data_IF_535412710901
#
_entry.id   IF_535412710901
#
_cell.length_a   1.000
_cell.length_b   1.000
_cell.length_c   1.000
_cell.angle_alpha   90.00
_cell.angle_beta   90.00
_cell.angle_gamma   90.00
#
_symmetry.space_group_name_H-M   'P 1'
#
loop_
_entity.id
_entity.type
_entity.pdbx_description
1 polymer ?
#
# COMPACT_ATOMS: atom_id res chain seq x y z
N UNK A 1 13.39 8.53 16.70
CA UNK A 1 12.26 7.59 17.04
C UNK A 1 11.83 6.49 16.15
N UNK A 2 10.75 6.14 15.86
CA UNK A 2 10.32 4.87 15.07
C UNK A 2 11.54 4.08 13.89
N UNK A 3 12.52 5.52 13.38
CA UNK A 3 13.32 5.15 12.09
C UNK A 3 14.36 4.17 13.22
N UNK A 4 14.52 5.08 14.47
CA UNK A 4 16.00 4.26 15.29
C UNK A 4 15.27 3.05 15.70
N UNK A 5 14.49 2.64 16.32
CA UNK A 5 13.71 1.30 16.81
C UNK A 5 13.62 1.08 15.89
N UNK A 6 13.35 0.81 14.53
CA UNK A 6 13.79 -0.66 13.36
C UNK A 6 14.92 -0.32 12.73
N UNK A 7 15.75 0.39 12.92
CA UNK A 7 17.27 -0.19 12.37
C UNK A 7 17.86 -0.74 13.63
N UNK A 8 17.38 -0.11 14.95
CA UNK A 8 18.25 -1.56 16.00
C UNK A 8 17.86 -2.97 15.94
N UNK A 9 16.79 -3.09 15.80
CA UNK A 9 15.71 -4.67 15.40
C UNK A 9 15.95 -5.51 14.44
N UNK A 10 17.67 -4.63 13.48
CA UNK A 10 17.80 -5.47 12.34
C UNK A 10 19.60 -5.89 12.82
N UNK A 11 19.46 -5.09 14.10
CA UNK A 11 21.06 -5.55 14.40
C UNK A 11 21.21 -6.73 15.22
N UNK A 12 20.31 -7.16 15.85
CA UNK A 12 20.17 -7.70 17.46
C UNK A 12 19.97 -9.18 17.33
N UNK A 13 19.33 -9.94 16.06
CA UNK A 13 18.49 -11.31 16.33
C UNK A 13 18.52 -11.82 14.59
N UNK A 14 19.76 -12.45 13.92
CA UNK A 14 19.72 -13.30 12.78
C UNK A 14 19.44 -14.24 13.81
N UNK A 15 19.03 -15.23 13.73
CA UNK A 15 19.16 -16.93 14.50
C UNK A 15 18.69 -17.94 13.57
N UNK A 16 18.97 -18.83 12.86
CA UNK A 16 18.53 -19.39 12.31
C UNK A 16 17.96 -20.72 12.34
N UNK A 17 16.19 -20.79 12.67
CA UNK A 17 15.52 -22.06 12.82
C UNK A 17 15.17 -22.95 12.00
N UNK A 18 16.20 -24.07 12.52
CA UNK A 18 16.19 -25.28 10.90
C UNK A 18 15.06 -25.63 10.10
N UNK A 19 15.42 -26.16 8.87
CA UNK A 19 13.79 -26.68 8.30
C UNK A 19 13.76 -25.91 7.06
N UNK A 20 14.28 -25.37 6.49
CA UNK A 20 13.88 -24.91 5.20
C UNK A 20 13.06 -23.74 5.00
N UNK A 21 12.62 -23.11 6.65
CA UNK A 21 12.22 -21.53 5.98
C UNK A 21 12.33 -20.71 7.11
N UNK A 22 13.24 -19.42 6.44
CA UNK A 22 14.21 -18.37 7.12
C UNK A 22 12.96 -18.12 7.73
N UNK A 23 12.43 -18.01 9.20
CA UNK A 23 11.39 -17.37 9.89
C UNK A 23 12.23 -16.45 10.67
N UNK A 24 12.65 -14.67 9.85
CA UNK A 24 13.38 -14.36 10.52
C UNK A 24 12.52 -13.60 11.91
N UNK A 25 12.49 -13.97 13.18
CA UNK A 25 11.76 -13.28 14.08
C UNK A 25 12.43 -11.71 15.02
N UNK A 26 11.84 -10.80 14.78
CA UNK A 26 12.43 -9.65 15.37
C UNK A 26 11.82 -9.57 16.86
N UNK A 27 12.88 -9.73 17.59
CA UNK A 27 12.13 -9.53 19.59
C UNK A 27 12.27 -8.08 19.22
N UNK A 28 11.27 -7.27 19.67
CA UNK A 28 11.74 -5.66 20.05
C UNK A 28 11.78 -5.64 21.17
N UNK A 29 13.29 -4.65 21.34
CA UNK A 29 13.87 -4.39 22.56
C UNK A 29 12.06 -4.44 23.76
N UNK A 30 12.51 -4.47 25.20
CA UNK A 30 11.92 -4.47 25.88
C UNK A 30 12.29 -2.48 26.41
N UNK A 31 10.53 -2.12 26.11
CA UNK A 31 10.88 -0.37 25.89
C UNK A 31 11.33 -0.53 27.75
N UNK A 32 12.50 0.40 28.21
CA UNK A 32 13.22 0.83 29.66
C UNK A 32 11.50 1.29 30.55
N UNK A 33 11.38 0.24 31.81
CA UNK A 33 10.05 0.83 32.02
C UNK A 33 10.72 1.78 33.18
N UNK A 34 9.29 2.94 32.54
CA UNK A 34 8.98 4.27 32.62
C UNK A 34 9.79 5.69 31.85
N UNK A 35 10.37 4.95 30.72
CA UNK A 35 9.93 5.81 29.33
C UNK A 35 8.84 5.84 28.27
N UNK A 36 7.93 6.96 28.56
CA UNK A 36 6.78 7.01 27.46
C UNK A 36 7.43 6.91 25.98
N UNK A 37 7.05 6.08 25.71
CA UNK A 37 6.91 6.57 24.20
C UNK A 37 6.00 7.79 23.51
N UNK A 38 7.10 8.94 23.55
CA UNK A 38 7.17 10.20 23.26
C UNK A 38 6.78 10.05 21.49
N UNK A 39 6.68 9.19 20.84
CA UNK A 39 6.03 9.20 19.75
C UNK A 39 4.67 9.41 19.48
N UNK A 40 3.85 8.89 20.59
CA UNK A 40 2.72 8.39 20.52
C UNK A 40 1.71 9.08 21.23
N UNK A 41 2.08 10.04 21.98
CA UNK A 41 1.45 10.99 22.44
C UNK A 41 1.92 12.21 22.84
N UNK A 42 1.13 13.53 22.64
CA UNK A 42 1.55 14.56 23.59
C UNK A 42 2.26 14.50 24.97
N UNK A 43 3.00 15.01 25.25
CA UNK A 43 3.23 15.24 26.88
C UNK A 43 2.18 15.48 27.78
N UNK A 44 1.82 14.81 28.66
CA UNK A 44 0.80 14.53 29.54
C UNK A 44 -0.73 14.42 28.58
N UNK A 45 -0.37 13.49 27.88
CA UNK A 45 -1.50 12.75 27.59
C UNK A 45 -2.29 12.20 27.41
N UNK A 46 -3.63 11.94 27.10
CA UNK A 46 -5.25 11.67 27.08
C UNK A 46 -5.22 10.11 27.84
N UNK A 47 -3.48 9.39 27.93
CA UNK A 47 -4.17 7.71 27.48
C UNK A 47 -2.91 7.45 28.10
N UNK A 48 -2.51 6.53 29.47
CA UNK A 48 -1.77 5.51 29.85
C UNK A 48 -1.03 5.18 28.32
N UNK A 49 0.15 5.21 28.26
CA UNK A 49 1.10 4.37 27.47
C UNK A 49 0.99 2.73 28.57
N UNK A 50 0.67 1.66 27.72
CA UNK A 50 0.72 0.30 27.97
C UNK A 50 1.95 -0.31 26.97
N UNK A 51 2.77 -0.99 28.27
CA UNK A 51 3.95 -1.95 27.34
C UNK A 51 3.06 -2.69 26.28
N UNK A 52 4.24 -2.63 25.07
CA UNK A 52 3.49 -3.14 24.13
C UNK A 52 3.76 -4.56 23.92
N UNK A 53 2.69 -5.36 23.69
CA UNK A 53 2.17 -7.04 24.28
C UNK A 53 2.68 -7.39 22.87
N UNK A 54 3.36 -7.13 22.22
CA UNK A 54 3.27 -7.62 20.83
C UNK A 54 4.28 -7.75 20.29
N UNK A 55 4.61 -8.81 18.82
CA UNK A 55 5.98 -8.58 18.49
C UNK A 55 5.82 -8.18 16.53
N UNK A 56 6.73 -7.63 16.02
CA UNK A 56 6.66 -7.91 14.49
C UNK A 56 7.49 -8.76 13.88
N UNK A 57 6.78 -9.54 13.04
CA UNK A 57 7.85 -10.27 11.79
C UNK A 57 7.98 -10.14 10.34
N UNK A 58 9.53 -10.08 10.27
CA UNK A 58 9.50 -10.26 8.78
C UNK A 58 8.67 -10.78 8.00
N UNK A 59 7.64 -10.20 6.98
CA UNK A 59 7.01 -10.93 5.24
C UNK A 59 8.06 -11.20 4.79
N UNK A 60 8.66 -12.42 4.47
CA UNK A 60 9.38 -13.05 3.13
C UNK A 60 8.46 -13.16 2.30
N UNK A 61 7.53 -13.09 2.06
CA UNK A 61 6.58 -12.99 0.85
C UNK A 61 6.02 -11.34 0.35
N UNK A 62 6.24 -10.39 0.90
CA UNK A 62 6.95 -9.15 0.17
C UNK A 62 8.03 -8.89 0.21
N UNK A 63 8.45 -7.99 -1.15
CA UNK A 63 9.45 -7.52 -0.92
C UNK A 63 10.14 -6.61 -0.55
N UNK A 64 11.35 -6.34 -0.05
CA UNK A 64 12.14 -5.34 0.68
C UNK A 64 11.97 -4.06 -0.25
N UNK A 65 11.99 -2.53 -0.39
CA UNK A 65 12.10 -1.85 -1.16
C UNK A 65 13.17 -0.69 -0.76
N UNK A 66 13.43 0.37 -1.21
CA UNK A 66 14.68 1.50 -1.16
C UNK A 66 13.48 2.66 -1.76
N UNK A 67 12.84 3.38 -0.71
CA UNK A 67 11.93 4.42 -0.62
C UNK A 67 12.76 5.76 -0.08
N UNK A 68 13.13 6.76 -0.29
CA UNK A 68 13.58 8.40 0.26
C UNK A 68 14.69 7.89 0.65
N UNK A 69 15.70 7.34 0.35
CA UNK A 69 17.09 6.33 1.15
C UNK A 69 16.95 5.84 2.47
N UNK A 70 15.67 5.47 2.63
CA UNK A 70 15.03 4.14 3.49
C UNK A 70 15.35 3.02 3.08
N UNK A 71 15.53 2.16 3.38
CA UNK A 71 15.78 0.31 3.34
C UNK A 71 14.25 0.33 4.09
N UNK A 72 13.03 0.05 3.03
CA UNK A 72 11.66 -0.40 3.93
C UNK A 72 11.50 -2.15 4.04
N UNK A 73 11.38 -2.59 5.01
CA UNK A 73 10.76 -4.09 5.36
C UNK A 73 9.33 -4.56 5.15
N UNK A 74 9.04 -5.25 4.83
CA UNK A 74 7.23 -5.45 4.92
C UNK A 74 7.53 -6.37 6.23
N UNK A 75 6.14 -6.12 7.19
CA UNK A 75 6.16 -6.62 8.61
C UNK A 75 4.94 -6.90 8.63
N UNK A 76 4.60 -7.71 9.46
CA UNK A 76 3.10 -7.95 10.18
C UNK A 76 3.15 -7.32 11.91
N UNK A 77 2.43 -7.58 12.37
CA UNK A 77 2.59 -7.43 13.90
C UNK A 77 1.15 -7.86 14.47
N UNK A 78 1.78 -8.80 15.59
CA UNK A 78 0.95 -9.31 16.18
C UNK A 78 1.13 -9.72 18.10
N UNK A 79 0.66 -9.88 18.75
CA UNK A 79 0.15 -10.01 19.59
C UNK A 79 1.12 -11.28 20.47
N UNK A 80 1.59 -11.64 21.64
CA UNK A 80 1.91 -12.65 22.20
C UNK A 80 1.30 -14.53 22.18
N UNK A 81 -0.32 -13.72 22.02
CA UNK A 81 -1.30 -14.68 22.24
C UNK A 81 -1.82 -15.24 20.57
N UNK A 82 -1.29 -14.32 19.44
CA UNK A 82 -1.07 -14.56 18.59
C UNK A 82 -2.43 -13.81 17.64
N UNK A 83 -3.13 -12.69 18.44
CA UNK A 83 -3.67 -12.25 17.70
C UNK A 83 -3.46 -11.24 16.66
N UNK A 84 -3.71 -10.78 15.68
CA UNK A 84 -3.52 -9.85 15.26
C UNK A 84 -4.10 -8.33 15.06
N UNK A 85 -2.55 -7.36 15.02
CA UNK A 85 -2.53 -6.44 15.49
C UNK A 85 -2.62 -5.67 14.65
N UNK A 86 -2.45 -5.79 13.29
CA UNK A 86 -2.39 -4.79 11.75
C UNK A 86 -3.37 -5.85 11.07
N UNK A 87 -3.41 -4.74 10.21
CA UNK A 87 -4.27 -5.31 8.72
C UNK A 87 -3.39 -6.83 7.67
N UNK A 88 -2.24 -6.68 8.10
CA UNK A 88 -2.00 -7.59 6.90
C UNK A 88 -1.67 -8.89 7.67
N UNK A 89 -2.12 -9.32 9.03
CA UNK A 89 -1.85 -10.50 9.86
C UNK A 89 -3.22 -11.21 9.15
N UNK A 90 -4.13 -10.62 9.02
CA UNK A 90 -5.27 -11.05 8.32
C UNK A 90 -5.65 -11.44 6.92
N UNK A 91 -5.06 -10.79 6.06
CA UNK A 91 -4.63 -11.02 5.02
C UNK A 91 -4.14 -12.14 4.58
N UNK A 92 -2.79 -12.25 5.43
CA UNK A 92 -1.63 -13.55 4.93
C UNK A 92 -2.85 -14.63 5.57
N UNK A 93 -3.35 -14.79 6.29
CA UNK A 93 -3.87 -15.87 7.01
C UNK A 93 -5.41 -16.55 6.40
N UNK A 94 -5.84 -15.23 5.42
CA UNK A 94 -6.64 -15.78 4.79
C UNK A 94 -6.44 -16.22 3.71
N UNK A 95 -5.11 -15.78 2.74
CA UNK A 95 -4.43 -16.47 1.87
C UNK A 95 -4.17 -17.94 2.06
N UNK A 96 -3.76 -18.28 3.28
CA UNK A 96 -3.61 -19.64 3.22
C UNK A 96 -4.80 -20.79 3.87
N UNK A 97 -5.74 -20.00 4.36
CA UNK A 97 -7.12 -20.52 4.44
C UNK A 97 -7.57 -20.76 3.12
N UNK A 98 -7.81 -19.77 2.01
CA UNK A 98 -8.35 -20.48 0.76
C UNK A 98 -7.41 -20.92 0.06
N UNK A 99 -6.11 -20.73 0.28
CA UNK A 99 -5.30 -22.04 -0.45
C UNK A 99 -5.89 -23.48 0.20
N UNK A 100 -5.62 -23.52 1.01
CA UNK A 100 -6.20 -24.69 1.64
C UNK A 100 -7.71 -25.28 1.33
N UNK A 101 -8.50 -24.55 1.48
CA UNK A 101 -10.20 -24.99 0.67
C UNK A 101 -9.70 -25.18 -0.64
N UNK A 102 -9.20 -24.36 -2.01
CA UNK A 102 -9.11 -24.83 -2.96
C UNK A 102 -8.57 -26.17 -3.36
N UNK A 103 -6.89 -26.23 -2.62
CA UNK A 103 -6.38 -27.50 -2.85
C UNK A 103 -7.27 -28.68 -2.29
N UNK A 104 -8.40 -29.00 -0.98
CA UNK A 104 -9.77 -29.85 -0.92
C UNK A 104 -10.04 -30.01 -2.20
N UNK A 105 -10.81 -28.53 -2.82
CA UNK A 105 -11.59 -29.07 -4.17
C UNK A 105 -10.92 -29.42 -5.55
N UNK A 106 -9.60 -29.44 -5.60
CA UNK A 106 -8.95 -29.61 -6.49
C UNK A 106 -8.88 -31.43 -6.38
N UNK A 107 -8.43 -32.19 -5.14
CA UNK A 107 -8.70 -33.09 -4.53
C UNK A 107 -9.70 -34.04 -5.01
N UNK A 108 -11.15 -33.30 -5.26
CA UNK A 108 -12.60 -33.84 -5.45
C UNK A 108 -12.28 -34.04 -7.02
N UNK A 109 -11.80 -32.88 -7.93
CA UNK A 109 -11.21 -33.12 -9.46
C UNK A 109 -10.29 -33.65 -9.58
N UNK A 110 -10.07 -34.31 -8.54
CA UNK A 110 -8.39 -35.36 -8.80
C UNK A 110 -7.42 -35.23 -9.25
N UNK A 111 -7.03 -34.09 -9.03
CA UNK A 111 -5.44 -33.79 -8.95
C UNK A 111 -4.74 -33.48 -7.58
N UNK A 112 -4.15 -34.59 -7.86
CA UNK A 112 -2.95 -35.13 -6.37
C UNK A 112 -2.00 -34.30 -6.34
N UNK A 113 -1.56 -33.48 -7.16
CA UNK A 113 -0.01 -33.20 -7.15
C UNK A 113 -0.38 -31.21 -6.45
N UNK A 114 -1.21 -30.59 -6.65
CA UNK A 114 -1.18 -29.46 -6.06
C UNK A 114 -0.73 -29.19 -4.53
N UNK A 115 0.17 -28.51 -4.62
CA UNK A 115 0.38 -28.04 -3.21
C UNK A 115 -0.20 -26.99 -2.22
N UNK A 116 -0.41 -26.07 -3.53
CA UNK A 116 -0.95 -24.81 -2.80
C UNK A 116 -1.57 -23.89 -4.41
N UNK A 117 -2.64 -23.15 -3.56
CA UNK A 117 -3.18 -22.12 -4.43
C UNK A 117 -2.85 -20.43 -3.85
N UNK A 118 -2.58 -19.94 -5.15
CA UNK A 118 -1.81 -18.86 -5.08
C UNK A 118 -3.69 -17.59 -5.38
N UNK A 119 -3.88 -16.68 -4.99
CA UNK A 119 -4.48 -15.89 -5.15
C UNK A 119 -3.80 -14.48 -5.80
N UNK A 120 -4.30 -14.04 -6.97
CA UNK A 120 -3.33 -13.01 -7.40
C UNK A 120 -4.30 -11.72 -7.70
N UNK A 121 -3.83 -10.70 -7.70
CA UNK A 121 -4.78 -9.10 -8.03
C UNK A 121 -3.90 -8.28 -9.26
N UNK A 122 -4.18 -7.42 -9.07
CA UNK A 122 -4.10 -6.34 -10.13
C UNK A 122 -4.93 -5.34 -9.98
N UNK A 123 -4.57 -4.41 -8.76
CA UNK A 123 -5.59 -3.78 -8.23
C UNK A 123 -5.03 -1.94 -9.17
N UNK A 124 -6.45 -1.28 -9.78
CA UNK A 124 -6.14 -1.03 -10.84
C UNK A 124 -6.45 0.79 -9.70
N UNK A 125 -6.08 1.71 -10.14
CA UNK A 125 -6.06 3.16 -9.05
C UNK A 125 -6.87 3.88 -10.32
N UNK A 126 -8.07 4.39 -10.43
CA UNK A 126 -8.46 5.06 -10.90
C UNK A 126 -8.46 6.33 -10.12
N UNK A 127 -7.93 7.91 -10.72
CA UNK A 127 -8.09 9.03 -9.91
C UNK A 127 -8.33 10.21 -10.82
N UNK A 128 -8.51 11.33 -10.22
CA UNK A 128 -8.76 12.32 -10.66
C UNK A 128 -7.28 13.39 -10.54
N UNK A 129 -7.19 14.27 -11.76
CA UNK A 129 -6.04 15.23 -11.79
C UNK A 129 -6.32 16.44 -11.39
N UNK A 130 -6.51 17.32 -10.28
CA UNK A 130 -6.72 18.33 -10.68
C UNK A 130 -5.51 19.40 -10.41
N UNK A 131 -5.77 20.73 -11.28
CA UNK A 131 -4.87 21.66 -11.39
C UNK A 131 -4.42 22.23 -9.59
N UNK A 132 -3.41 22.25 -8.96
CA UNK A 132 -2.95 22.35 -7.59
C UNK A 132 -3.61 23.86 -7.51
N UNK A 133 -3.77 24.85 -8.59
CA UNK A 133 -3.28 26.23 -8.09
C UNK A 133 -5.25 26.24 -8.18
N UNK A 134 -6.45 25.98 -8.30
CA UNK A 134 -7.43 25.55 -8.62
C UNK A 134 -7.55 24.83 -7.56
N UNK A 135 -7.42 23.82 -7.09
CA UNK A 135 -7.59 22.98 -6.15
C UNK A 135 -7.41 23.72 -5.06
N UNK A 136 -6.11 24.72 -4.59
CA UNK A 136 -6.35 25.52 -3.57
C UNK A 136 -7.37 27.06 -3.10
N UNK A 137 -7.94 26.83 -4.22
CA UNK A 137 -9.20 27.90 -4.29
C UNK A 137 -10.83 27.32 -3.99
N UNK A 138 -10.76 25.79 -4.01
CA UNK A 138 -11.75 25.11 -3.38
C UNK A 138 -11.87 24.90 -2.34
N UNK A 139 -12.47 25.07 -1.21
CA UNK A 139 -12.68 24.57 0.21
C UNK A 139 -13.38 23.16 0.62
N UNK A 140 -14.73 23.35 -0.60
CA UNK A 140 -15.00 21.88 -0.66
C UNK A 140 -14.13 20.76 -1.35
N UNK A 141 -13.07 20.71 -1.97
CA UNK A 141 -12.37 19.83 -2.70
C UNK A 141 -11.32 19.68 -1.36
N UNK A 142 -10.59 20.84 -0.51
CA UNK A 142 -9.70 20.83 0.48
C UNK A 142 -10.09 20.50 1.97
N UNK A 143 -11.38 20.32 2.11
CA UNK A 143 -12.24 20.01 3.15
C UNK A 143 -12.53 18.49 3.47
N UNK A 144 -13.20 18.21 2.16
CA UNK A 144 -13.95 16.95 1.98
C UNK A 144 -13.63 15.79 1.26
N UNK A 145 -12.36 16.65 0.57
CA UNK A 145 -11.93 15.47 -1.01
C UNK A 145 -12.74 15.39 -1.89
N UNK A 146 -14.03 15.94 -2.24
CA UNK A 146 -14.81 16.20 -3.21
C UNK A 146 -15.03 17.03 -3.64
N UNK A 147 -15.92 17.42 -4.78
CA UNK A 147 -16.99 18.36 -5.45
C UNK A 147 -18.44 18.55 -4.44
N UNK A 148 -18.57 19.62 -3.44
CA UNK A 148 -19.75 20.21 -2.89
C UNK A 148 -20.26 20.77 -4.02
N UNK A 149 -19.98 21.66 -4.70
CA UNK A 149 -20.23 23.23 -5.18
C UNK A 149 -20.08 23.32 -6.15
N UNK A 150 -20.53 23.87 -7.72
CA UNK A 150 -20.38 24.29 -8.90
C UNK A 150 -21.41 23.58 -9.93
N UNK A 151 -21.30 23.96 -11.10
CA UNK A 151 -22.06 24.06 -12.23
C UNK A 151 -21.44 22.40 -12.39
N UNK A 152 -22.10 21.38 -13.00
CA UNK A 152 -21.51 20.30 -13.88
C UNK A 152 -20.70 20.93 -14.75
N UNK A 153 -19.87 19.74 -15.35
CA UNK A 153 -18.84 20.01 -16.74
C UNK A 153 -19.57 19.44 -17.98
N UNK A 154 -19.73 20.71 -18.96
CA UNK A 154 -20.48 20.52 -20.33
C UNK A 154 -20.27 19.34 -20.75
N UNK A 155 -19.75 18.30 -20.48
CA UNK A 155 -19.71 17.08 -21.04
C UNK A 155 -19.39 16.67 -19.56
N UNK A 156 -20.44 15.30 -19.08
CA UNK A 156 -20.25 14.40 -18.56
C UNK A 156 -20.21 13.02 -18.89
N UNK A 157 -20.22 11.75 -18.94
CA UNK A 157 -19.78 10.24 -19.28
C UNK A 157 -20.54 10.41 -20.59
N UNK A 158 -21.16 10.61 -21.36
CA UNK A 158 -21.77 10.35 -22.97
C UNK A 158 -21.19 10.12 -23.53
N UNK A 159 -21.39 9.13 -23.97
CA UNK A 159 -20.64 8.00 -25.51
C UNK A 159 -19.49 7.88 -25.07
N UNK A 160 -18.87 7.66 -24.15
CA UNK A 160 -17.61 7.43 -23.20
C UNK A 160 -16.43 8.28 -24.49
N UNK A 161 -16.46 9.30 -24.70
CA UNK A 161 -15.78 10.45 -25.06
C UNK A 161 -14.39 10.74 -24.42
N UNK A 162 -14.83 10.53 -22.95
CA UNK A 162 -13.69 11.21 -22.44
C UNK A 162 -12.19 10.24 -22.41
N UNK A 163 -12.63 8.62 -22.62
CA UNK A 163 -12.24 7.43 -22.38
C UNK A 163 -11.61 7.22 -23.74
N UNK A 164 -12.19 7.04 -24.86
CA UNK A 164 -11.23 7.59 -25.81
C UNK A 164 -10.15 8.88 -26.08
N UNK A 165 -10.79 9.64 -25.55
CA UNK A 165 -9.67 10.93 -25.41
C UNK A 165 -8.18 11.00 -25.33
N UNK A 166 -7.50 11.83 -26.31
CA UNK A 166 -6.30 11.91 -26.30
C UNK A 166 -5.99 12.40 -24.89
N UNK A 167 -4.91 11.56 -24.25
CA UNK A 167 -3.93 12.31 -23.22
C UNK A 167 -3.28 13.63 -23.18
N UNK A 168 -4.00 14.41 -22.53
CA UNK A 168 -3.08 15.79 -22.67
C UNK A 168 -1.82 16.02 -22.20
N UNK A 169 -0.79 16.76 -22.84
CA UNK A 169 0.42 16.75 -22.59
C UNK A 169 1.08 16.61 -21.10
N UNK A 170 0.62 17.49 -20.41
CA UNK A 170 0.51 17.75 -19.11
C UNK A 170 0.54 16.61 -18.06
N UNK A 171 -0.96 15.60 -18.79
CA UNK A 171 -1.04 14.56 -17.84
C UNK A 171 -0.13 13.12 -18.25
N UNK A 172 0.43 13.06 -19.48
CA UNK A 172 1.55 12.50 -19.73
C UNK A 172 2.32 11.92 -19.21
N UNK A 173 2.98 13.31 -19.25
CA UNK A 173 4.30 13.76 -18.34
C UNK A 173 4.08 13.47 -16.84
N UNK A 174 2.89 13.39 -16.25
CA UNK A 174 2.70 13.10 -14.73
C UNK A 174 2.62 11.58 -14.84
N UNK A 175 2.46 10.90 -15.79
CA UNK A 175 1.72 9.39 -16.23
C UNK A 175 3.36 8.84 -16.48
N UNK A 176 4.42 9.23 -17.00
CA UNK A 176 5.43 9.04 -17.28
C UNK A 176 6.70 8.82 -15.98
N UNK A 177 6.54 9.86 -15.60
CA UNK A 177 7.18 10.45 -13.99
C UNK A 177 6.53 9.04 -12.67
N UNK A 178 5.25 9.12 -13.02
CA UNK A 178 4.92 8.33 -11.98
C UNK A 178 5.48 7.19 -12.10
N UNK A 179 5.21 6.37 -14.09
CA UNK A 179 5.95 5.19 -14.03
C UNK A 179 7.38 4.95 -13.41
N UNK A 180 8.13 5.86 -13.77
CA UNK A 180 9.82 5.77 -12.99
C UNK A 180 9.53 5.52 -11.71
N UNK A 181 8.95 6.17 -10.97
CA UNK A 181 8.88 6.10 -9.46
C UNK A 181 8.57 4.94 -9.23
N UNK A 182 7.11 4.61 -9.29
CA UNK A 182 6.86 3.13 -9.34
C UNK A 182 7.51 1.68 -9.76
N UNK A 183 8.53 1.72 -10.96
CA UNK A 183 9.36 0.96 -11.28
C UNK A 183 10.80 0.42 -10.38
N UNK A 184 11.29 2.11 -9.79
CA UNK A 184 12.17 2.21 -8.71
C UNK A 184 11.76 1.13 -7.64
N UNK A 185 10.41 1.67 -6.69
CA UNK A 185 9.82 0.89 -5.91
C UNK A 185 9.65 -0.98 -6.01
N UNK A 186 9.59 -1.24 -7.61
CA UNK A 186 9.34 -2.32 -7.53
C UNK A 186 7.87 -2.36 -8.01
N UNK A 187 7.26 -1.93 -7.92
CA UNK A 187 5.61 -2.04 -8.59
C UNK A 187 5.32 -1.75 -10.57
N UNK A 188 5.30 -2.81 -10.88
CA UNK A 188 5.32 -2.98 -12.63
C UNK A 188 3.88 -2.27 -12.83
N UNK A 189 3.71 -0.84 -12.90
CA UNK A 189 2.48 0.14 -13.48
C UNK A 189 3.06 -0.12 -15.13
N UNK A 190 1.86 -0.57 -15.83
CA UNK A 190 2.24 -0.87 -17.24
C UNK A 190 0.56 0.01 -17.80
N UNK A 191 -0.48 0.16 -17.23
CA UNK A 191 -1.55 0.55 -18.06
C UNK A 191 -1.56 2.30 -17.46
N UNK A 192 -1.94 2.94 -18.52
CA UNK A 192 -2.38 4.22 -17.98
C UNK A 192 -3.51 5.13 -19.45
N UNK A 193 -4.15 5.36 -18.58
CA UNK A 193 -5.29 5.76 -20.41
C UNK A 193 -6.24 6.73 -19.17
N UNK A 194 -7.40 7.48 -20.32
CA UNK A 194 -8.29 8.07 -19.22
C UNK A 194 -9.81 7.50 -19.02
N UNK A 195 -10.25 7.53 -18.23
CA UNK A 195 -11.77 6.88 -17.76
C UNK A 195 -12.75 7.50 -17.85
N UNK A 196 -13.73 7.25 -17.71
CA UNK A 196 -15.00 8.03 -18.51
C UNK A 196 -15.40 9.36 -17.99
N UNK A 197 -14.94 9.31 -16.81
CA UNK A 197 -15.35 11.01 -16.20
C UNK A 197 -14.43 11.94 -16.48
N UNK A 198 -14.83 13.22 -16.62
CA UNK A 198 -13.85 13.95 -16.84
C UNK A 198 -12.66 14.33 -15.94
N UNK A 199 -11.28 14.90 -16.38
CA UNK A 199 -10.20 14.78 -15.94
C UNK A 199 -10.06 13.28 -14.77
N UNK A 200 -10.61 12.11 -14.84
CA UNK A 200 -10.27 11.20 -14.58
C UNK A 200 -9.50 10.46 -15.25
N UNK A 201 -8.51 9.22 -14.40
CA UNK A 201 -7.12 8.63 -15.52
C UNK A 201 -7.07 7.23 -14.87
N UNK A 202 -6.63 6.19 -15.25
CA UNK A 202 -6.52 4.77 -14.45
C UNK A 202 -5.24 4.73 -14.92
N UNK A 203 -3.96 3.97 -13.79
CA UNK A 203 -3.17 3.17 -13.78
C UNK A 203 -3.31 1.57 -13.13
N UNK A 204 -2.98 0.92 -14.14
CA UNK A 204 -3.04 -0.54 -13.49
C UNK A 204 -1.52 -1.19 -13.63
N UNK A 205 -0.99 -2.14 -12.55
CA UNK A 205 0.27 -2.54 -12.75
C UNK A 205 0.07 -4.35 -13.07
N UNK A 206 0.68 -4.93 -13.31
CA UNK A 206 1.10 -5.89 -13.81
C UNK A 206 0.47 -7.02 -12.48
N UNK A 207 -0.47 -7.17 -12.30
CA UNK A 207 -0.83 -8.56 -10.96
C UNK A 207 -0.09 -9.35 -10.51
N UNK A 208 -0.01 -9.19 -8.99
CA UNK A 208 1.24 -10.29 -8.32
C UNK A 208 -0.16 -10.83 -7.20
N UNK A 209 0.80 -11.57 -6.40
CA UNK A 209 -0.18 -12.49 -5.17
C UNK A 209 -0.28 -11.26 -4.53
N UNK A 210 -1.51 -11.69 -3.93
CA UNK A 210 -2.69 -10.34 -3.12
C UNK A 210 -1.95 -9.60 -2.09
N UNK A 211 -0.66 -10.25 -1.27
CA UNK A 211 0.05 -9.65 0.03
C UNK A 211 0.86 -8.67 -0.65
N UNK A 212 1.50 -9.13 -1.54
CA UNK A 212 2.57 -7.88 -2.59
C UNK A 212 1.60 -6.46 -3.28
N UNK A 213 0.51 -7.07 -3.83
CA UNK A 213 -0.34 -6.57 -4.50
C UNK A 213 -1.27 -5.48 -3.80
N UNK A 214 -1.18 -5.56 -2.55
CA UNK A 214 -1.44 -5.26 -1.72
C UNK A 214 -0.56 -3.42 -1.09
N UNK A 215 0.31 -4.61 -0.17
CA UNK A 215 1.76 -3.38 -0.45
C UNK A 215 2.28 -2.42 -1.47
N UNK A 216 2.02 -2.99 -2.66
CA UNK A 216 2.00 -2.14 -3.86
C UNK A 216 1.52 -1.18 -3.87
N UNK A 217 0.03 -1.18 -3.74
CA UNK A 217 -1.15 -0.92 -4.02
C UNK A 217 -1.18 1.06 -3.11
N UNK A 218 -0.84 0.27 -1.59
CA UNK A 218 -0.11 1.53 -1.05
C UNK A 218 0.66 2.76 -0.91
N UNK A 219 1.77 1.80 -2.17
CA UNK A 219 2.83 2.45 -2.77
C UNK A 219 2.25 3.71 -3.81
N UNK A 220 1.73 3.22 -4.55
CA UNK A 220 0.90 3.52 -5.64
C UNK A 220 0.32 4.86 -5.14
N UNK A 221 -0.78 4.70 -4.32
CA UNK A 221 -1.72 6.02 -3.95
C UNK A 221 -0.65 6.74 -3.15
N UNK A 222 0.65 6.49 -2.68
CA UNK A 222 1.65 7.27 -1.83
C UNK A 222 1.94 8.17 -3.07
N UNK A 223 2.82 7.15 -4.03
CA UNK A 223 3.39 8.28 -5.31
C UNK A 223 2.93 8.65 -6.11
N UNK A 224 1.83 8.45 -6.80
CA UNK A 224 0.39 8.88 -7.12
C UNK A 224 0.28 10.83 -6.25
N UNK A 225 0.01 11.11 -5.32
CA UNK A 225 0.08 12.37 -4.71
C UNK A 225 1.62 12.82 -5.03
N UNK A 226 2.53 12.25 -4.60
CA UNK A 226 4.03 13.06 -4.53
C UNK A 226 4.19 13.59 -5.54
N UNK A 227 4.04 12.53 -6.97
CA UNK A 227 4.44 12.97 -8.32
C UNK A 227 3.67 13.79 -8.93
N UNK A 228 2.14 14.08 -8.59
CA UNK A 228 1.27 14.83 -8.99
C UNK A 228 1.45 16.67 -8.19
N UNK A 229 2.40 16.51 -7.63
CA UNK A 229 2.63 17.40 -6.66
C UNK A 229 3.83 18.03 -7.19
N UNK A 230 4.90 16.92 -7.63
CA UNK A 230 5.79 18.17 -8.87
C UNK A 230 5.28 18.59 -9.92
N UNK A 231 3.89 17.95 -10.46
CA UNK A 231 3.33 18.89 -11.85
C UNK A 231 2.48 19.31 -11.75
N UNK A 232 2.59 20.19 -10.42
CA UNK A 232 1.41 21.28 -10.02
C UNK A 232 0.32 20.62 -9.65
N UNK A 233 -0.23 19.63 -9.72
CA UNK A 233 -1.05 19.08 -9.57
C UNK A 233 -1.73 17.75 -8.55
N UNK A 234 -2.93 18.36 -8.30
CA UNK A 234 -3.24 17.43 -7.41
C UNK A 234 -3.63 16.00 -7.68
N UNK A 235 -3.72 15.03 -7.08
CA UNK A 235 -3.79 13.89 -7.11
C UNK A 235 -4.96 13.28 -6.08
N UNK A 236 -6.31 13.20 -6.59
CA UNK A 236 -7.76 12.72 -5.76
C UNK A 236 -8.29 11.23 -6.19
N UNK A 237 -8.04 10.28 -5.42
CA UNK A 237 -8.22 9.25 -4.99
C UNK A 237 -9.23 8.32 -4.93
#
# INVERSE_FOLDING_TARGET
>A
SIRRQRQMCIRDSIAPVGGGKIMMEFSGKELIRGEPDASSFPSGGLRATFEARGYTAWDPTSFAFIKEGSLCIPTVFCSYSGEALDKKTPLLRSMDEISRQAVRILRLFGDTTTKRVVVQVGPEQEYFLVDKAQYAQREDLRMCGRTLFGAKPPKGQELDDHYYGAIRPRVAAYMKDLDEELWKLGVLSKTKHNEVAPSQHEMAPIYTNANAACDQNQLVMEMMKKVADRHGLVCLL
#
